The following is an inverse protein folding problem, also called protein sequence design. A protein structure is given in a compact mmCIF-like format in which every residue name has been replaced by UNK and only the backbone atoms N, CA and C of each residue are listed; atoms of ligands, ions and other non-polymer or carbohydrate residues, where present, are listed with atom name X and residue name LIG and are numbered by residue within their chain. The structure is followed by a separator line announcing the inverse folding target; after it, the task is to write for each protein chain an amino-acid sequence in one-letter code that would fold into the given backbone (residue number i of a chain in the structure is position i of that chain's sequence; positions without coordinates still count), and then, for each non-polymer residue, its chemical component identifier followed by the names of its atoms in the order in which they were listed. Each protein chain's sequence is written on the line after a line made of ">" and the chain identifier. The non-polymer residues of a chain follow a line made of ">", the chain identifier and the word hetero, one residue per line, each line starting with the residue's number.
data_IF_132258594905
#
_entry.id   IF_132258594905
#
_cell.length_a   1.000
_cell.length_b   1.000
_cell.length_c   1.000
_cell.angle_alpha   90.00
_cell.angle_beta   90.00
_cell.angle_gamma   90.00
#
_symmetry.space_group_name_H-M   'P 1'
#
loop_
_entity.id
_entity.type
_entity.pdbx_description
1 polymer ?
#
# COMPACT_ATOMS: atom_id res chain seq x y z
N UNK A 1 9.75 -15.65 2.69
CA UNK A 1 9.31 -14.90 4.23
C UNK A 1 9.48 -13.75 4.71
N UNK A 2 9.38 -13.13 4.57
CA UNK A 2 9.84 -11.90 5.46
C UNK A 2 9.47 -11.36 6.76
N UNK A 3 11.01 -11.32 7.62
CA UNK A 3 10.62 -11.10 9.10
C UNK A 3 10.01 -9.20 9.25
N UNK A 4 8.65 -9.47 9.04
CA UNK A 4 8.45 -8.19 8.87
C UNK A 4 7.57 -7.70 10.32
N UNK A 5 7.92 -6.66 10.30
CA UNK A 5 7.82 -5.93 12.44
C UNK A 5 6.27 -5.19 11.82
N UNK A 6 7.15 -4.49 11.09
CA UNK A 6 6.17 -2.58 10.94
C UNK A 6 5.09 -3.07 8.95
N UNK A 7 3.89 -2.77 9.16
CA UNK A 7 3.17 -3.56 8.07
C UNK A 7 2.04 -2.28 8.13
N UNK A 8 2.21 -1.85 6.75
CA UNK A 8 1.26 -0.75 6.50
C UNK A 8 0.39 -1.13 5.21
N UNK A 9 -1.63 -1.13 5.58
CA UNK A 9 -2.30 -1.26 4.70
C UNK A 9 -3.27 0.33 4.55
N UNK A 10 -3.11 0.48 3.10
CA UNK A 10 -3.60 1.53 2.57
C UNK A 10 -5.13 1.23 1.67
N UNK A 11 -6.21 1.25 2.56
CA UNK A 11 -7.26 0.75 1.82
C UNK A 11 -8.70 1.73 2.79
N UNK A 12 -9.68 1.96 2.02
CA UNK A 12 -10.30 2.50 2.65
C UNK A 12 -12.02 1.78 2.89
N UNK A 13 -12.09 1.03 2.65
CA UNK A 13 -12.90 -0.05 1.98
C UNK A 13 -13.08 -1.79 3.38
N UNK A 14 -13.75 -1.66 4.48
CA UNK A 14 -13.64 -2.57 5.65
C UNK A 14 -14.05 -3.76 4.92
N UNK A 15 -14.38 -3.84 4.16
CA UNK A 15 -14.59 -5.42 3.57
C UNK A 15 -14.13 -6.36 2.64
N UNK A 16 -12.85 -5.46 2.79
CA UNK A 16 -11.40 -5.72 2.26
C UNK A 16 -10.36 -6.25 3.08
N UNK A 17 -10.76 -5.59 4.53
CA UNK A 17 -9.49 -5.94 5.44
C UNK A 17 -8.95 -7.45 6.20
N UNK A 18 -10.40 -8.25 6.19
CA UNK A 18 -9.81 -9.57 6.10
C UNK A 18 -9.17 -9.96 5.42
N UNK A 19 -9.41 -9.78 4.04
CA UNK A 19 -8.76 -10.50 2.87
C UNK A 19 -6.92 -9.71 3.24
N UNK A 20 -7.09 -8.59 3.14
CA UNK A 20 -5.34 -7.93 3.59
C UNK A 20 -4.66 -8.47 4.19
N UNK A 21 -5.72 -8.74 5.40
CA UNK A 21 -4.88 -9.23 6.56
C UNK A 21 -4.22 -10.58 6.78
N UNK A 22 -5.12 -11.28 5.74
CA UNK A 22 -4.64 -12.24 6.07
C UNK A 22 -3.60 -12.60 4.67
N UNK A 23 -3.74 -11.99 3.98
CA UNK A 23 -2.51 -12.31 3.22
C UNK A 23 -1.17 -11.54 3.72
N UNK A 24 -1.52 -10.56 4.61
CA UNK A 24 -0.20 -10.00 4.87
C UNK A 24 0.17 -10.80 6.29
N UNK A 25 -0.70 -11.52 7.08
CA UNK A 25 -0.14 -12.38 7.80
C UNK A 25 0.84 -13.92 7.13
N UNK A 26 0.44 -14.11 5.53
CA UNK A 26 1.05 -15.22 5.26
C UNK A 26 2.52 -14.56 4.55
N UNK A 27 2.68 -13.36 4.02
CA UNK A 27 3.99 -12.94 4.25
C UNK A 27 4.57 -12.62 5.17
N UNK A 28 4.32 -12.31 6.24
CA UNK A 28 5.16 -11.77 7.66
C UNK A 28 5.15 -12.90 8.73
N UNK A 29 5.09 -13.84 8.74
CA UNK A 29 5.01 -15.28 9.74
C UNK A 29 6.56 -15.12 9.68
N UNK A 30 6.64 -15.34 11.38
CA UNK A 30 5.91 -15.42 12.52
C UNK A 30 5.82 -14.05 13.16
N UNK A 31 6.55 -13.05 13.11
CA UNK A 31 6.67 -11.58 13.79
C UNK A 31 5.73 -10.96 12.53
N UNK A 32 4.69 -10.08 13.48
CA UNK A 32 3.82 -8.74 12.98
C UNK A 32 4.13 -7.97 14.29
N UNK A 33 5.15 -6.98 14.66
CA UNK A 33 4.66 -6.27 15.67
C UNK A 33 3.68 -5.09 15.26
N UNK A 34 3.47 -4.51 14.42
CA UNK A 34 3.05 -3.25 13.98
C UNK A 34 2.08 -3.68 12.94
N UNK A 35 0.53 -3.54 13.14
CA UNK A 35 -0.06 -3.71 11.80
C UNK A 35 -1.23 -2.23 11.60
N UNK A 36 -0.74 -1.40 10.61
CA UNK A 36 -1.40 -0.11 10.79
C UNK A 36 -2.38 0.22 9.64
N UNK A 37 -3.72 0.30 9.64
CA UNK A 37 -4.48 -0.08 8.12
C UNK A 37 -4.77 1.84 8.30
N UNK A 38 -4.33 2.37 7.19
CA UNK A 38 -5.03 3.73 6.74
C UNK A 38 -6.22 4.18 5.57
N UNK A 39 -6.66 4.89 6.19
CA UNK A 39 -7.99 4.91 4.60
C UNK A 39 -7.68 6.16 3.43
N UNK A 40 -6.70 7.12 3.76
CA UNK A 40 -6.24 8.44 3.03
C UNK A 40 -4.89 7.93 2.80
N UNK A 41 -4.52 9.08 1.85
CA UNK A 41 -3.49 9.15 1.41
C UNK A 41 -2.39 9.80 2.31
N UNK A 42 -2.96 10.87 2.58
CA UNK A 42 -2.54 12.02 3.54
C UNK A 42 -1.89 11.55 4.92
N UNK A 43 -2.84 9.85 5.44
CA UNK A 43 -2.52 9.34 6.88
C UNK A 43 -1.78 8.69 6.49
N UNK A 44 -1.35 7.68 5.22
CA UNK A 44 -0.93 6.90 4.56
C UNK A 44 1.29 7.72 4.94
N UNK A 45 1.13 9.15 4.17
CA UNK A 45 2.06 9.81 4.25
C UNK A 45 2.92 9.95 5.77
N UNK A 46 2.09 10.50 6.21
CA UNK A 46 2.30 10.51 7.55
C UNK A 46 3.07 9.47 8.51
N UNK A 47 1.92 8.02 8.48
CA UNK A 47 2.11 6.94 8.91
C UNK A 47 4.08 6.58 8.27
N UNK A 48 4.00 6.89 6.86
CA UNK A 48 5.00 6.24 6.06
C UNK A 48 6.45 7.01 6.76
N UNK A 49 6.41 8.08 7.39
CA UNK A 49 7.31 9.01 8.10
C UNK A 49 8.11 8.83 9.33
N UNK A 50 7.10 8.80 10.03
CA UNK A 50 7.25 8.15 11.53
C UNK A 50 8.07 6.85 11.67
N UNK A 51 8.51 5.70 11.17
CA UNK A 51 9.11 5.07 11.66
C UNK A 51 9.43 3.71 9.76
N UNK A 52 10.20 3.17 10.30
CA UNK A 52 10.52 2.20 8.69
C UNK A 52 9.75 1.10 8.28
N UNK A 53 9.52 0.23 7.42
CA UNK A 53 8.34 -0.09 7.23
C UNK A 53 9.04 -1.30 6.64
N UNK A 54 8.08 -2.66 6.68
CA UNK A 54 8.92 -3.63 5.94
C UNK A 54 7.66 -4.53 4.93
N UNK A 55 6.56 -4.50 5.04
CA UNK A 55 5.68 -4.62 4.08
C UNK A 55 4.47 -3.23 4.04
N UNK A 56 4.32 -2.92 2.42
CA UNK A 56 3.39 -1.46 2.35
C UNK A 56 2.29 -2.07 1.54
N UNK A 57 0.90 -2.22 1.43
CA UNK A 57 -0.07 -2.90 0.40
C UNK A 57 -0.58 -1.68 0.40
N UNK A 58 -0.63 -1.33 -0.80
CA UNK A 58 -1.40 0.24 -1.26
C UNK A 58 -2.64 -0.01 -2.08
N UNK A 59 -3.78 0.38 -2.04
CA UNK A 59 -4.98 0.77 -2.83
C UNK A 59 -4.46 1.95 -3.65
N UNK A 60 -5.27 2.34 -4.90
CA UNK A 60 -4.99 3.53 -5.72
C UNK A 60 -6.67 4.55 -5.27
N UNK A 61 -7.85 3.92 -5.22
CA UNK A 61 -9.09 5.03 -5.59
C UNK A 61 -9.90 4.66 -3.84
N UNK A 62 -9.55 5.61 -3.31
CA UNK A 62 -9.66 5.98 -1.77
C UNK A 62 -10.98 7.27 -1.69
N UNK A 63 -11.53 7.31 -0.68
CA UNK A 63 -13.10 7.77 -0.27
C UNK A 63 -14.50 7.39 -0.75
N UNK A 64 -14.15 6.02 -1.43
CA UNK A 64 -15.47 5.78 -1.82
C UNK A 64 -15.62 5.82 -3.49
N UNK A 65 -14.33 6.32 -3.57
CA UNK A 65 -14.43 6.61 -5.40
C UNK A 65 -13.99 5.12 -6.43
N UNK A 66 -14.49 5.25 -7.57
CA UNK A 66 -14.05 3.99 -8.61
C UNK A 66 -12.98 5.37 -9.66
N UNK A 67 -11.93 4.42 -10.23
CA UNK A 67 -11.35 5.31 -11.13
C UNK A 67 -10.67 6.06 -11.08
N UNK A 68 -10.62 6.68 -9.65
CA UNK A 68 -10.16 7.41 -9.78
C UNK A 68 -8.90 8.01 -10.36
N UNK A 69 -8.54 9.98 -11.25
CA UNK A 69 -7.25 9.93 -11.74
C UNK A 69 -6.51 10.30 -10.72
N UNK A 70 -5.21 9.60 -11.21
CA UNK A 70 -3.58 9.92 -10.67
C UNK A 70 -3.61 10.85 -10.09
N UNK A 71 -3.99 12.17 -10.50
CA UNK A 71 -3.79 13.27 -10.25
C UNK A 71 -4.29 14.26 -8.57
N UNK A 72 -5.39 13.07 -8.62
CA UNK A 72 -6.00 13.51 -7.12
C UNK A 72 -5.35 13.13 -6.22
N UNK A 73 -5.14 14.37 -5.01
CA UNK A 73 -4.11 14.12 -4.17
C UNK A 73 -4.30 12.83 -3.05
N UNK A 74 -5.60 12.25 -3.07
CA UNK A 74 -6.53 11.38 -2.32
C UNK A 74 -5.77 10.07 -3.22
N UNK A 75 -5.33 9.42 -3.64
CA UNK A 75 -4.79 8.53 -4.56
C UNK A 75 -3.68 7.64 -3.88
N UNK A 76 -3.51 6.19 -4.25
CA UNK A 76 -2.48 5.09 -4.12
C UNK A 76 -1.03 5.72 -4.81
N UNK A 77 -1.31 6.68 -6.33
CA UNK A 77 -0.48 6.99 -6.99
C UNK A 77 0.52 7.91 -5.82
N UNK A 78 -0.28 8.77 -5.33
CA UNK A 78 0.54 10.15 -4.72
C UNK A 78 1.30 9.24 -3.54
N UNK A 79 0.75 8.40 -2.63
CA UNK A 79 1.58 7.47 -2.04
C UNK A 79 2.83 7.31 -2.29
N UNK A 80 2.65 6.27 -3.49
CA UNK A 80 3.77 5.90 -4.32
C UNK A 80 4.81 6.60 -4.36
N UNK A 81 4.58 7.86 -5.31
CA UNK A 81 5.36 9.21 -5.70
C UNK A 81 6.06 9.37 -4.42
N UNK A 82 5.18 9.62 -3.14
CA UNK A 82 5.98 10.11 -2.09
C UNK A 82 7.25 9.38 -1.38
N UNK A 83 7.03 7.30 -1.31
CA UNK A 83 7.48 6.73 -1.51
C UNK A 83 9.45 7.12 -1.88
N UNK A 84 8.91 7.03 -3.36
CA UNK A 84 10.41 7.45 -4.04
C UNK A 84 10.83 9.26 -3.64
N UNK A 85 10.00 9.95 -3.71
CA UNK A 85 10.44 11.30 -3.31
C UNK A 85 11.26 11.34 -1.80
N UNK A 86 10.64 10.89 -0.85
CA UNK A 86 11.38 10.78 0.01
C UNK A 86 11.77 9.43 0.59
N UNK A 87 12.85 8.72 -0.47
CA UNK A 87 13.54 7.65 0.24
C UNK A 87 12.90 6.51 1.09
N UNK A 88 11.29 6.26 1.19
CA UNK A 88 11.26 5.35 2.44
C UNK A 88 11.74 4.05 1.78
N UNK A 89 12.23 3.43 2.82
CA UNK A 89 13.02 2.43 3.35
C UNK A 89 12.04 1.41 3.86
N UNK A 90 11.46 0.07 2.87
CA UNK A 90 10.84 -1.03 2.55
C UNK A 90 10.98 -2.18 2.32
N UNK A 91 10.95 -3.21 2.43
CA UNK A 91 11.24 -4.90 1.82
C UNK A 91 10.93 -5.28 0.92
N UNK A 92 8.75 -4.67 0.78
CA UNK A 92 8.02 -4.89 -0.33
C UNK A 92 6.69 -4.29 -0.18
N UNK A 93 6.30 -4.04 -1.50
CA UNK A 93 5.04 -3.20 -1.42
C UNK A 93 4.73 -3.80 -2.58
N UNK A 94 3.31 -4.39 -2.12
CA UNK A 94 2.12 -4.67 -2.55
C UNK A 94 1.01 -4.06 -3.38
N UNK A 95 0.79 -3.81 -4.51
CA UNK A 95 -0.29 -3.18 -5.34
C UNK A 95 -1.40 -3.97 -4.61
N UNK A 96 -2.76 -3.33 -4.87
CA UNK A 96 -3.90 -4.42 -4.74
C UNK A 96 -4.94 -3.53 -5.22
N UNK A 97 -4.82 -2.41 -6.18
CA UNK A 97 -5.81 -2.11 -7.14
C UNK A 97 -6.94 -2.72 -7.84
N UNK A 98 -8.01 -2.19 -7.93
CA UNK A 98 -8.74 -2.73 -9.09
C UNK A 98 -8.95 -1.83 -10.16
N UNK A 99 -8.00 -0.91 -9.90
CA UNK A 99 -7.83 0.23 -11.21
C UNK A 99 -6.50 -0.35 -12.35
N UNK A 100 -6.95 -0.98 -13.24
CA UNK A 100 -6.18 -1.09 -13.98
C UNK A 100 -5.70 -0.11 -14.43
N UNK A 101 -5.86 0.86 -14.84
CA UNK A 101 -5.35 1.94 -15.40
C UNK A 101 -4.25 2.91 -14.54
N UNK A 102 -4.66 2.84 -13.51
CA UNK A 102 -4.17 3.43 -12.22
C UNK A 102 -2.19 2.72 -11.93
N UNK A 103 -2.78 1.11 -11.63
CA UNK A 103 -2.07 0.08 -11.56
C UNK A 103 -0.31 0.53 -12.27
N UNK A 104 -0.16 0.62 -13.72
CA UNK A 104 0.93 0.48 -14.22
C UNK A 104 1.78 2.06 -13.69
N UNK A 105 1.04 3.08 -13.38
CA UNK A 105 1.70 4.43 -13.07
C UNK A 105 2.43 4.30 -12.03
N UNK A 106 1.22 3.79 -10.96
CA UNK A 106 1.92 3.23 -9.16
C UNK A 106 3.64 2.74 -9.53
N UNK A 107 3.17 1.61 -10.44
CA UNK A 107 4.20 0.69 -10.53
C UNK A 107 5.53 1.75 -11.46
N UNK A 108 5.77 2.53 -12.04
CA UNK A 108 6.45 3.28 -12.86
C UNK A 108 6.92 4.33 -11.63
N UNK A 109 6.04 5.09 -10.85
CA UNK A 109 6.17 5.76 -9.47
C UNK A 109 7.35 5.16 -9.11
N UNK A 110 7.26 3.84 -8.49
CA UNK A 110 8.03 3.22 -7.57
C UNK A 110 9.11 2.61 -7.98
N UNK A 111 9.46 3.08 -9.09
CA UNK A 111 10.68 2.11 -9.74
C UNK A 111 12.13 2.65 -9.14
N UNK A 112 13.02 1.43 -8.95
CA UNK A 112 14.10 1.59 -8.14
C UNK A 112 14.43 2.11 -6.33
N UNK A 113 13.30 1.58 -6.48
CA UNK A 113 13.14 2.01 -4.74
C UNK A 113 12.93 1.06 -4.05
N UNK A 114 12.85 -0.01 -4.46
CA UNK A 114 12.34 -2.05 -3.88
C UNK A 114 11.42 -2.59 -4.50
N UNK A 115 11.13 -3.62 -4.26
CA UNK A 115 10.11 -4.59 -4.80
C UNK A 115 9.20 -4.37 -4.88
N UNK A 116 8.49 -4.26 -5.87
CA UNK A 116 6.81 -4.15 -6.54
C UNK A 116 6.07 -5.27 -6.52
N UNK A 117 5.19 -5.82 -5.75
CA UNK A 117 4.22 -6.67 -6.80
C UNK A 117 2.85 -5.77 -6.91
N UNK A 118 2.24 -6.73 -7.98
CA UNK A 118 0.38 -6.41 -7.77
C UNK A 118 -0.04 -7.77 -7.49
N UNK A 119 -1.02 -7.65 -7.20
CA UNK A 119 -2.18 -8.31 -6.20
C UNK A 119 -3.54 -8.25 -6.41
N UNK A 120 -3.98 -8.37 -6.67
CA UNK A 120 -5.62 -7.22 -6.63
C UNK A 120 -5.97 -7.94 -6.20
N UNK A 121 -6.91 -6.97 -4.68
CA UNK A 121 -7.67 -7.51 -4.00
C UNK A 121 -9.02 -7.55 -4.36
N UNK A 122 -9.64 -9.43 -4.29
CA UNK A 122 -10.40 -9.75 -5.02
C UNK A 122 -11.68 -9.59 -3.93
N UNK A 123 -12.52 -8.85 -4.54
CA UNK A 123 -14.49 -8.86 -3.68
C UNK A 123 -14.41 -10.29 -3.56
N UNK A 124 -14.93 -10.58 -2.72
CA UNK A 124 -15.41 -12.35 -2.22
C UNK A 124 -17.02 -11.44 -1.90
#
# INVERSE_FOLDING_TARGET
>A
MIHAKNCLILEDNPARYPYLINQMFSICYPIMEKLVIVTTARKAKHELSMCDWNVIMLDHDLDGQVYTLSENENTGYQVAKFIKEHNIKYELVIIHSLNEFAVPKMQVALEGTGKVIYRPCMDL
#
